data_IF_974482298083
#
_entry.id   IF_974482298083
#
_cell.length_a   1.000
_cell.length_b   1.000
_cell.length_c   1.000
_cell.angle_alpha   90.00
_cell.angle_beta   90.00
_cell.angle_gamma   90.00
#
_symmetry.space_group_name_H-M   'P 1'
#
loop_
_entity.id
_entity.type
_entity.pdbx_description
1 polymer ?
#
# COMPACT_ATOMS: atom_id res chain seq x y z
N UNK A 1 12.34 -14.02 14.62
CA UNK A 1 12.47 -15.19 14.27
C UNK A 1 12.60 -15.05 12.33
N UNK A 2 12.20 -14.11 12.31
CA UNK A 2 12.01 -14.01 10.40
C UNK A 2 13.32 -13.18 9.61
N UNK A 3 14.17 -12.74 10.75
CA UNK A 3 15.30 -12.49 9.81
C UNK A 3 16.36 -12.76 9.19
N UNK A 4 16.34 -14.67 9.88
CA UNK A 4 17.43 -15.22 9.36
C UNK A 4 17.66 -15.33 7.80
N UNK A 5 16.37 -15.22 7.42
CA UNK A 5 16.16 -15.91 6.38
C UNK A 5 16.66 -14.43 5.28
N UNK A 6 16.22 -13.48 5.60
CA UNK A 6 16.70 -12.17 4.78
C UNK A 6 18.36 -12.39 4.63
N UNK A 7 18.95 -12.08 5.53
CA UNK A 7 20.69 -12.63 6.06
C UNK A 7 21.12 -13.65 5.22
N UNK A 8 20.13 -14.38 5.74
CA UNK A 8 21.00 -16.07 4.08
C UNK A 8 20.49 -15.88 2.58
N UNK A 9 20.03 -14.97 2.55
CA UNK A 9 19.38 -14.34 1.15
C UNK A 9 20.68 -13.40 0.45
N UNK A 10 20.92 -12.45 1.44
CA UNK A 10 21.85 -11.82 1.10
C UNK A 10 23.26 -12.17 1.03
N UNK A 11 23.32 -13.33 2.12
CA UNK A 11 24.47 -14.02 2.15
C UNK A 11 24.70 -14.91 0.45
N UNK A 12 23.58 -15.70 0.55
CA UNK A 12 23.55 -16.67 -0.55
C UNK A 12 23.38 -16.24 -2.02
N UNK A 13 23.08 -14.62 -2.13
CA UNK A 13 23.35 -14.02 -3.41
C UNK A 13 24.41 -12.88 -2.91
N UNK A 14 25.46 -13.14 -2.62
CA UNK A 14 26.45 -12.39 -2.36
C UNK A 14 25.90 -10.80 -3.08
N UNK A 15 24.65 -10.41 -2.46
CA UNK A 15 23.98 -8.91 -2.78
C UNK A 15 23.60 -8.41 -1.53
N UNK A 16 24.52 -6.80 -1.23
CA UNK A 16 24.02 -6.21 -0.30
C UNK A 16 22.27 -5.58 -0.46
N UNK A 17 21.83 -6.02 0.04
CA UNK A 17 20.04 -5.11 -0.06
C UNK A 17 19.99 -3.43 0.18
N UNK A 18 20.33 -2.66 0.00
CA UNK A 18 20.24 -1.10 0.59
C UNK A 18 18.95 -0.50 -0.14
N UNK A 19 17.32 -1.15 0.08
CA UNK A 19 16.42 -0.31 -0.67
C UNK A 19 16.55 1.39 -0.07
N UNK A 20 16.54 1.80 -1.25
CA UNK A 20 15.94 3.45 -0.90
C UNK A 20 14.56 3.65 -0.48
N UNK A 21 13.63 3.00 -0.89
CA UNK A 21 12.34 2.95 -0.36
C UNK A 21 11.51 1.41 -0.15
N UNK A 22 10.95 1.60 0.69
CA UNK A 22 9.68 0.23 1.30
C UNK A 22 8.46 0.44 1.72
N UNK A 23 7.64 0.10 -0.03
CA UNK A 23 6.34 -0.06 0.62
C UNK A 23 6.30 -1.38 1.46
N UNK A 24 5.35 -1.24 2.66
CA UNK A 24 4.87 -2.01 3.33
C UNK A 24 3.11 -1.82 3.80
N UNK A 25 2.81 -2.95 5.12
CA UNK A 25 1.44 -2.80 5.00
C UNK A 25 1.29 -1.81 6.02
N UNK A 26 -0.16 -1.43 6.72
CA UNK A 26 0.00 -0.87 7.87
C UNK A 26 0.12 -0.83 9.56
N UNK A 27 1.15 -1.86 9.27
CA UNK A 27 1.28 -3.14 10.98
C UNK A 27 2.79 -2.36 11.56
N UNK A 28 2.26 -1.81 12.71
CA UNK A 28 3.39 -1.39 13.43
C UNK A 28 4.27 -2.48 13.67
N UNK A 29 4.49 -3.31 13.78
CA UNK A 29 5.55 -4.60 13.86
C UNK A 29 5.88 -4.32 12.75
N UNK A 30 5.68 -4.48 11.47
CA UNK A 30 6.13 -4.26 10.32
C UNK A 30 7.25 -3.11 10.05
N UNK A 31 6.57 -2.51 10.28
CA UNK A 31 7.00 -1.26 10.52
C UNK A 31 8.36 -1.00 11.18
N UNK A 32 8.33 -1.18 12.32
CA UNK A 32 9.21 -1.13 13.13
C UNK A 32 10.50 -2.24 12.79
N UNK A 33 9.91 -3.20 12.38
CA UNK A 33 10.76 -4.54 11.52
C UNK A 33 11.78 -3.66 10.54
N UNK A 34 11.54 -3.11 9.45
CA UNK A 34 12.10 -2.82 8.69
C UNK A 34 13.06 -1.33 8.64
N UNK A 35 12.30 -0.67 9.76
CA UNK A 35 13.23 0.51 9.86
C UNK A 35 14.36 -0.11 10.94
N UNK A 36 14.34 -0.50 11.41
CA UNK A 36 15.31 -1.34 12.24
C UNK A 36 16.47 -2.44 11.54
N UNK A 37 16.01 -2.75 10.32
CA UNK A 37 16.68 -3.72 9.80
C UNK A 37 17.62 -2.61 8.02
N UNK A 38 16.44 -1.71 7.80
CA UNK A 38 17.11 -0.63 6.38
C UNK A 38 16.70 0.91 7.30
N UNK A 39 17.69 1.64 8.29
CA UNK A 39 17.35 3.01 9.00
C UNK A 39 17.23 4.11 7.83
N UNK A 40 18.16 3.63 6.58
CA UNK A 40 18.24 4.34 5.61
C UNK A 40 17.39 4.70 4.35
N UNK A 41 15.84 3.64 4.80
CA UNK A 41 15.01 3.49 3.44
C UNK A 41 13.66 4.09 3.85
N UNK A 42 13.40 5.25 2.81
CA UNK A 42 12.19 5.77 3.43
C UNK A 42 11.21 4.40 2.86
N UNK A 43 10.25 4.93 4.21
CA UNK A 43 9.12 3.77 4.74
C UNK A 43 7.80 4.36 3.75
N UNK A 44 7.17 4.03 3.17
CA UNK A 44 6.09 4.56 2.47
C UNK A 44 4.94 2.82 2.85
N UNK A 45 3.37 3.96 3.39
CA UNK A 45 2.46 2.81 3.63
C UNK A 45 1.54 2.99 2.19
N UNK A 46 1.46 1.27 1.70
CA UNK A 46 1.00 0.67 0.33
C UNK A 46 -0.52 1.53 0.52
N UNK A 47 -0.40 2.30 -0.54
CA UNK A 47 -2.18 3.14 -0.85
C UNK A 47 -3.49 2.11 -0.69
N UNK A 48 -3.38 1.02 -1.35
CA UNK A 48 -4.36 -0.33 -1.60
C UNK A 48 -4.63 -0.85 -0.61
N UNK A 49 -3.86 -0.94 0.76
CA UNK A 49 -4.32 -1.21 2.48
C UNK A 49 -4.80 -0.24 3.09
N UNK A 50 -4.05 1.23 2.69
CA UNK A 50 -5.03 2.28 3.15
C UNK A 50 -5.89 2.05 3.19
N UNK A 51 -6.83 2.38 1.59
CA UNK A 51 -8.10 2.35 1.15
C UNK A 51 -8.68 1.48 1.65
N UNK A 52 -8.43 -0.19 1.39
CA UNK A 52 -9.24 -1.11 2.39
C UNK A 52 -9.31 -1.02 3.63
N UNK A 53 -9.00 -0.42 4.44
CA UNK A 53 -8.37 -0.24 5.82
C UNK A 53 -9.77 0.95 6.24
N UNK A 54 -9.82 1.84 5.10
CA UNK A 54 -10.63 2.96 5.34
C UNK A 54 -12.09 2.61 4.67
N UNK A 55 -11.87 1.87 3.93
CA UNK A 55 -12.86 1.12 3.54
C UNK A 55 -14.21 0.24 4.76
N UNK A 56 -12.93 -0.70 5.46
CA UNK A 56 -13.62 -1.55 6.39
C UNK A 56 -14.41 -0.47 7.16
N UNK A 57 -13.70 0.85 7.89
CA UNK A 57 -14.43 1.85 8.69
C UNK A 57 -15.66 2.26 8.34
N UNK A 58 -15.91 2.39 6.97
CA UNK A 58 -16.94 3.03 6.59
C UNK A 58 -18.20 2.13 6.47
N UNK A 59 -17.76 0.66 6.09
CA UNK A 59 -18.71 -0.30 6.36
C UNK A 59 -18.85 -0.66 7.36
N UNK A 60 -18.55 -0.55 8.40
CA UNK A 60 -18.74 -0.63 9.75
C UNK A 60 -19.35 0.15 10.48
N UNK A 61 -19.09 1.49 10.01
CA UNK A 61 -20.12 2.69 9.96
C UNK A 61 -21.38 2.40 9.60
N UNK A 62 -21.45 1.76 8.69
CA UNK A 62 -22.66 1.40 7.53
C UNK A 62 -22.81 2.43 7.07
N UNK A 63 -22.34 3.19 6.22
CA UNK A 63 -22.04 4.33 5.18
C UNK A 63 -22.20 3.15 3.77
N UNK A 64 -23.49 3.69 2.99
CA UNK A 64 -24.18 3.08 1.74
C UNK A 64 -22.83 3.01 0.95
N UNK A 65 -22.92 1.71 0.42
CA UNK A 65 -21.72 1.57 -0.61
C UNK A 65 -21.23 2.47 -1.57
N UNK A 66 -22.47 3.14 -2.16
CA UNK A 66 -22.61 4.02 -3.10
C UNK A 66 -21.94 5.04 -3.33
N UNK A 67 -21.89 5.73 -1.97
CA UNK A 67 -20.71 6.75 -1.35
C UNK A 67 -19.39 6.01 -1.07
N UNK A 68 -19.41 5.00 -0.34
CA UNK A 68 -18.29 4.38 -0.55
C UNK A 68 -17.25 4.25 -1.36
N UNK A 69 -17.93 3.74 -2.71
CA UNK A 69 -17.53 3.52 -3.72
C UNK A 69 -17.07 5.11 -4.36
N UNK A 70 -17.74 5.50 -4.37
CA UNK A 70 -17.77 7.40 -4.81
C UNK A 70 -16.45 7.98 -4.24
N UNK A 71 -16.40 7.29 -2.70
CA UNK A 71 -15.09 8.11 -1.82
C UNK A 71 -13.84 7.62 -2.03
N UNK A 72 -14.01 6.36 -2.45
CA UNK A 72 -12.79 5.45 -2.65
C UNK A 72 -12.22 6.18 -3.89
N UNK A 73 -13.28 6.65 -5.46
CA UNK A 73 -12.75 6.78 -5.77
C UNK A 73 -11.47 7.56 -6.34
N UNK A 74 -10.73 7.42 -7.13
CA UNK A 74 -9.29 8.52 -7.82
C UNK A 74 -10.24 9.69 -7.28
N UNK A 75 -8.82 10.86 -7.11
CA UNK A 75 -9.06 12.54 -6.83
C UNK A 75 -9.73 12.35 -5.43
N UNK A 76 -10.10 11.31 -4.69
CA UNK A 76 -10.76 11.63 -3.61
C UNK A 76 -9.97 11.47 -2.41
N UNK A 77 -10.54 10.70 -1.49
CA UNK A 77 -9.56 9.98 -0.59
C UNK A 77 -8.10 9.75 -0.81
N UNK A 78 -7.92 9.69 -1.85
CA UNK A 78 -6.38 9.09 -1.93
C UNK A 78 -5.97 10.18 -2.00
N UNK A 79 -6.24 11.41 -2.46
CA UNK A 79 -5.04 12.90 -2.87
C UNK A 79 -4.96 13.34 -1.32
N UNK A 80 -5.39 13.17 -0.01
CA UNK A 80 -5.04 13.02 1.02
C UNK A 80 -4.20 12.33 0.94
N UNK A 81 -3.17 11.37 0.65
CA UNK A 81 -1.98 11.07 0.60
C UNK A 81 -0.82 11.59 -0.13
N UNK A 82 -1.43 12.13 -0.91
CA UNK A 82 -0.49 13.33 -1.40
C UNK A 82 -0.63 15.27 -0.88
N UNK A 83 -1.50 15.40 -0.01
CA UNK A 83 -1.47 16.40 0.20
C UNK A 83 -0.56 17.28 1.27
N UNK A 84 -0.60 18.31 1.78
CA UNK A 84 0.41 18.81 2.72
C UNK A 84 0.01 18.34 3.42
N UNK A 85 0.41 17.71 4.97
CA UNK A 85 0.11 16.90 5.92
C UNK A 85 -1.02 18.31 7.10
N UNK A 86 -0.21 19.83 6.78
CA UNK A 86 -0.44 20.64 7.76
C UNK A 86 -1.40 21.43 7.10
N UNK A 87 -2.11 20.82 5.72
CA UNK A 87 -3.78 21.37 5.08
C UNK A 87 -4.94 20.53 5.59
N UNK A 88 -4.17 19.19 5.93
CA UNK A 88 -5.17 18.06 5.60
C UNK A 88 -6.70 18.14 6.62
N UNK A 89 -6.44 18.57 8.05
CA UNK A 89 -7.77 19.13 8.77
C UNK A 89 -7.70 20.74 8.57
N UNK A 90 -7.58 21.68 8.13
CA UNK A 90 -8.24 22.93 8.02
C UNK A 90 -8.57 23.39 6.70
N UNK A 91 -8.20 22.46 5.51
CA UNK A 91 -8.74 22.30 4.02
C UNK A 91 -9.09 20.90 3.09
N UNK A 92 -8.22 19.96 3.53
CA UNK A 92 -8.21 19.16 2.43
C UNK A 92 -9.73 17.95 3.10
N UNK A 93 -9.92 17.94 4.61
CA UNK A 93 -11.10 17.49 4.76
C UNK A 93 -12.65 17.90 4.45
N UNK A 94 -12.43 18.96 4.09
CA UNK A 94 -13.40 20.30 4.07
C UNK A 94 -13.81 20.08 2.08
N UNK A 95 -12.30 20.08 1.79
CA UNK A 95 -12.42 19.73 0.21
C UNK A 95 -12.81 18.19 -0.34
N UNK A 96 -12.17 17.35 0.65
CA UNK A 96 -13.24 16.06 -0.32
C UNK A 96 -14.54 15.93 0.30
N UNK A 97 -14.80 16.72 1.40
CA UNK A 97 -16.36 17.01 1.44
C UNK A 97 -17.58 17.30 0.89
N UNK A 98 -16.87 18.50 0.15
CA UNK A 98 -17.59 18.94 -1.31
C UNK A 98 -17.68 17.80 -2.25
N UNK A 99 -17.03 17.18 -2.82
CA UNK A 99 -16.96 16.25 -3.81
C UNK A 99 -17.32 15.08 -3.33
N UNK A 100 -17.51 14.08 -2.49
CA UNK A 100 -18.04 13.14 -1.81
C UNK A 100 -19.25 13.56 -1.68
N UNK A 101 -20.66 12.75 -2.31
CA UNK A 101 -22.22 12.54 -1.63
C UNK A 101 -22.14 12.19 0.24
N UNK A 102 -22.53 13.23 0.63
CA UNK A 102 -22.93 12.67 2.44
C UNK A 102 -24.24 12.74 2.87
N UNK A 103 -25.10 13.47 1.71
CA UNK A 103 -26.50 13.87 2.15
C UNK A 103 -27.37 12.84 2.65
N UNK A 104 -27.45 11.44 2.59
CA UNK A 104 -27.92 10.36 3.13
C UNK A 104 -27.65 9.68 4.30
N UNK A 105 -26.18 10.33 4.72
CA UNK A 105 -25.65 9.31 5.72
C UNK A 105 -24.35 10.81 6.62
N UNK A 106 -24.84 12.04 6.92
CA UNK A 106 -23.96 12.61 7.34
C UNK A 106 -23.53 13.15 8.43
N UNK A 107 -24.65 11.52 9.28
CA UNK A 107 -23.89 11.89 11.25
C UNK A 107 -22.86 10.60 10.61
N UNK A 108 -22.58 9.67 9.93
CA UNK A 108 -21.89 8.05 9.53
C UNK A 108 -20.34 8.83 9.23
N UNK A 109 -20.73 9.93 7.96
CA UNK A 109 -19.61 10.93 7.70
C UNK A 109 -19.02 11.27 8.85
N UNK A 110 -19.39 12.05 9.66
CA UNK A 110 -18.83 12.67 10.07
C UNK A 110 -18.44 11.80 11.51
N UNK A 111 -18.59 10.41 11.97
CA UNK A 111 -18.27 10.09 12.67
C UNK A 111 -16.97 9.32 11.79
N UNK A 112 -17.26 8.75 10.66
CA UNK A 112 -15.62 8.71 9.47
C UNK A 112 -14.76 9.89 10.03
N UNK A 113 -15.11 11.26 9.82
CA UNK A 113 -13.80 11.84 9.92
C UNK A 113 -13.21 11.95 11.04
N UNK A 114 -14.16 12.35 11.92
CA UNK A 114 -13.91 11.99 13.19
C UNK A 114 -12.67 11.11 13.86
N UNK A 115 -12.67 9.34 12.93
CA UNK A 115 -11.85 8.53 13.45
C UNK A 115 -10.88 9.01 12.38
N UNK A 116 -10.96 9.27 11.27
CA UNK A 116 -9.96 9.54 10.53
C UNK A 116 -9.07 10.25 10.87
N UNK A 117 -9.19 11.71 11.41
CA UNK A 117 -8.47 12.47 12.07
C UNK A 117 -7.46 12.05 13.79
N UNK A 118 -8.43 11.19 14.47
CA UNK A 118 -7.75 10.39 15.53
C UNK A 118 -6.85 9.18 15.24
N UNK A 119 -7.00 8.93 14.14
CA UNK A 119 -6.70 7.63 13.81
C UNK A 119 -4.93 8.20 13.08
N UNK A 120 -5.43 8.51 11.96
CA UNK A 120 -4.41 8.87 10.56
C UNK A 120 -3.10 9.90 11.27
N UNK A 121 -3.74 10.95 12.10
CA UNK A 121 -3.78 12.53 11.81
C UNK A 121 -2.67 12.49 13.60
N UNK A 122 -3.33 11.47 14.51
CA UNK A 122 -2.85 11.55 16.13
C UNK A 122 -2.13 10.52 16.29
N UNK A 123 -2.57 8.86 16.10
CA UNK A 123 -2.33 7.94 16.60
C UNK A 123 -0.95 7.35 15.66
N UNK A 124 -1.35 7.32 14.26
CA UNK A 124 -0.53 6.82 12.96
C UNK A 124 0.52 8.50 12.59
N UNK A 125 1.78 8.09 12.54
CA UNK A 125 2.39 9.27 12.18
C UNK A 125 2.15 9.59 10.66
N UNK A 126 1.40 11.01 10.13
CA UNK A 126 1.58 11.24 8.69
C UNK A 126 2.18 10.74 7.79
N UNK A 127 4.00 10.97 8.19
CA UNK A 127 4.36 10.23 7.22
C UNK A 127 4.28 8.77 6.65
N UNK A 128 3.85 7.96 7.49
CA UNK A 128 3.93 6.54 7.34
C UNK A 128 2.96 6.11 6.15
N UNK A 129 1.77 7.40 5.87
CA UNK A 129 0.68 6.83 4.70
C UNK A 129 0.67 8.50 3.76
N UNK A 130 0.86 9.88 4.15
CA UNK A 130 1.45 10.33 3.04
C UNK A 130 2.59 10.67 2.30
N UNK A 131 2.47 10.67 1.20
CA UNK A 131 3.99 11.03 0.78
C UNK A 131 4.03 12.35 0.16
N UNK A 132 3.24 13.22 0.21
CA UNK A 132 3.90 14.82 -0.40
C UNK A 132 5.09 15.48 -0.12
N UNK A 133 5.39 14.93 0.79
CA UNK A 133 7.28 15.42 1.53
C UNK A 133 7.99 14.53 0.21
N UNK A 134 7.94 13.28 -0.07
CA UNK A 134 8.80 12.44 -0.68
C UNK A 134 8.90 12.75 -2.43
N UNK A 135 7.10 13.14 -2.53
CA UNK A 135 7.48 14.02 -4.06
C UNK A 135 8.13 15.31 -4.17
N UNK A 136 8.12 16.28 -3.02
CA UNK A 136 8.61 17.57 -3.15
C UNK A 136 10.16 17.26 -3.33
N UNK A 137 10.54 16.46 -2.54
CA UNK A 137 12.29 16.31 -2.73
C UNK A 137 12.83 15.02 -3.61
N UNK A 138 11.89 14.60 -4.53
CA UNK A 138 11.69 13.92 -5.77
C UNK A 138 11.90 12.67 -5.88
N UNK A 139 11.86 12.31 -4.83
CA UNK A 139 11.48 10.57 -4.51
C UNK A 139 10.53 9.95 -5.12
N UNK A 140 10.82 8.92 -6.16
CA UNK A 140 9.73 8.40 -7.34
C UNK A 140 9.54 6.91 -6.56
N UNK A 141 7.92 7.86 -6.05
CA UNK A 141 6.85 6.57 -5.09
C UNK A 141 6.03 5.92 -5.94
N UNK A 142 6.70 5.00 -7.05
CA UNK A 142 6.76 4.09 -8.08
C UNK A 142 5.87 2.99 -7.91
N UNK A 143 5.61 2.77 -6.53
CA UNK A 143 4.34 1.92 -6.63
C UNK A 143 4.27 1.45 -4.91
N UNK A 144 2.61 2.68 -5.30
CA UNK A 144 2.09 2.19 -3.72
C UNK A 144 1.00 0.99 -3.55
N UNK A 145 0.93 -0.06 -4.26
CA UNK A 145 0.35 -1.39 -4.40
C UNK A 145 0.89 -2.63 -4.30
N UNK A 146 -0.05 -3.51 -3.44
CA UNK A 146 0.54 -4.55 -3.36
C UNK A 146 0.26 -5.22 -4.17
N UNK A 147 -0.74 -5.27 -5.48
CA UNK A 147 -1.39 -6.34 -6.66
C UNK A 147 -0.34 -7.35 -6.90
N UNK A 148 0.87 -6.87 -7.31
CA UNK A 148 1.84 -7.54 -7.83
C UNK A 148 2.19 -9.21 -6.31
N UNK A 149 2.04 -8.47 -5.84
CA UNK A 149 2.52 -9.68 -4.30
C UNK A 149 1.71 -10.58 -3.54
N UNK A 150 0.08 -9.78 -3.70
CA UNK A 150 -0.79 -10.20 -3.67
C UNK A 150 -1.40 -11.52 -4.96
N UNK A 151 -1.06 -10.88 -6.11
CA UNK A 151 -1.32 -11.85 -7.60
C UNK A 151 -0.23 -13.21 -6.91
N UNK A 152 0.93 -12.47 -6.77
CA UNK A 152 2.13 -14.17 -6.34
C UNK A 152 1.60 -14.72 -5.11
N UNK A 153 0.60 -14.27 -3.95
CA UNK A 153 0.46 -14.95 -2.90
C UNK A 153 -1.10 -15.77 -3.50
N UNK A 154 -1.86 -15.11 -4.01
CA UNK A 154 -3.50 -15.97 -4.66
C UNK A 154 -2.80 -17.02 -5.94
N UNK A 155 -1.66 -16.82 -6.61
CA UNK A 155 -1.49 -17.47 -7.44
C UNK A 155 -0.37 -19.08 -6.89
N UNK A 156 0.54 -18.98 -5.96
CA UNK A 156 0.93 -19.98 -5.28
C UNK A 156 0.33 -20.64 -4.12
N UNK A 157 -1.17 -19.99 -3.40
CA UNK A 157 -2.17 -20.36 -2.70
C UNK A 157 -2.63 -21.23 -3.63
N UNK A 158 -2.93 -20.99 -4.87
CA UNK A 158 -3.80 -22.15 -5.62
C UNK A 158 -3.14 -23.09 -6.12
N UNK A 159 -1.59 -23.19 -6.40
CA UNK A 159 -1.05 -24.36 -6.41
C UNK A 159 -0.83 -25.61 -5.49
N UNK A 160 -1.32 -24.82 -4.06
CA UNK A 160 -1.41 -25.66 -2.58
C UNK A 160 -2.51 -26.08 -2.63
N UNK A 161 -2.92 -27.23 -1.71
CA UNK A 161 -4.12 -27.42 -0.99
C UNK A 161 -4.17 -26.16 0.16
N UNK A 162 -5.63 -25.87 0.20
CA UNK A 162 -6.44 -25.03 1.35
C UNK A 162 -5.58 -25.59 2.69
N UNK A 163 -4.67 -24.91 3.40
CA UNK A 163 -4.29 -25.24 4.97
C UNK A 163 -3.21 -26.38 4.80
N UNK A 164 -1.64 -26.71 4.26
CA UNK A 164 -1.16 -27.48 4.01
C UNK A 164 -0.52 -27.85 5.71
N UNK A 165 -0.29 -28.93 5.53
CA UNK A 165 0.49 -29.51 6.61
C UNK A 165 2.12 -29.06 6.62
N UNK A 166 3.07 -28.71 7.16
CA UNK A 166 3.96 -28.29 6.91
C UNK A 166 4.82 -28.83 6.35
N UNK A 167 5.13 -29.97 6.15
CA UNK A 167 6.22 -30.67 4.74
C UNK A 167 5.29 -30.57 3.48
N UNK A 168 3.69 -30.58 3.25
CA UNK A 168 3.30 -30.20 2.20
C UNK A 168 3.91 -28.67 1.62
N UNK A 169 3.85 -27.60 2.88
CA UNK A 169 4.13 -26.62 2.69
C UNK A 169 5.84 -25.76 2.20
N UNK A 170 6.81 -26.48 2.71
CA UNK A 170 7.70 -26.70 2.73
C UNK A 170 7.99 -27.13 0.90
N UNK A 171 7.56 -28.77 0.54
CA UNK A 171 7.58 -28.78 -0.68
C UNK A 171 7.09 -28.07 -1.70
N UNK A 172 5.82 -27.53 -1.48
CA UNK A 172 5.39 -26.47 -2.15
C UNK A 172 5.98 -25.44 -2.71
N UNK A 173 6.47 -24.91 -1.38
CA UNK A 173 7.14 -23.68 -1.90
C UNK A 173 9.12 -23.74 -2.47
N UNK A 174 9.33 -25.26 -2.44
CA UNK A 174 10.67 -25.46 -3.16
C UNK A 174 10.64 -25.53 -4.90
N UNK A 175 9.00 -26.57 -5.04
CA UNK A 175 8.64 -26.23 -6.21
C UNK A 175 8.12 -25.12 -7.16
N UNK A 176 8.25 -24.21 -6.07
CA UNK A 176 7.64 -22.19 -6.41
C UNK A 176 8.70 -22.07 -6.74
N UNK A 177 9.96 -22.08 -5.92
CA UNK A 177 11.00 -21.17 -6.55
C UNK A 177 11.70 -22.11 -7.06
N UNK A 178 11.61 -23.72 -7.77
CA UNK A 178 12.38 -23.96 -8.93
C UNK A 178 11.76 -23.47 -10.16
N UNK A 179 10.22 -23.36 -10.15
CA UNK A 179 9.51 -22.30 -11.09
C UNK A 179 10.01 -21.49 -11.41
N UNK A 180 10.12 -20.51 -10.38
CA UNK A 180 10.53 -19.06 -10.74
C UNK A 180 11.98 -18.91 -11.48
N UNK A 181 13.04 -19.23 -11.07
CA UNK A 181 13.76 -20.05 -11.34
C UNK A 181 14.56 -20.54 -12.48
N UNK A 182 13.25 -21.35 -13.09
CA UNK A 182 13.12 -21.53 -14.54
C UNK A 182 12.76 -20.42 -15.63
N UNK A 183 11.20 -19.68 -14.51
CA UNK A 183 10.96 -18.40 -15.52
C UNK A 183 11.79 -17.70 -15.72
N UNK A 184 12.64 -17.40 -14.87
CA UNK A 184 14.43 -16.03 -14.98
C UNK A 184 15.23 -16.48 -16.01
N UNK A 185 15.14 -17.68 -16.11
CA UNK A 185 15.96 -18.43 -17.15
C UNK A 185 15.28 -18.24 -18.54
N UNK A 186 13.96 -18.41 -18.36
CA UNK A 186 13.42 -18.92 -20.12
C UNK A 186 12.95 -17.16 -20.80
N UNK A 187 13.14 -16.22 -19.68
CA UNK A 187 12.93 -15.13 -20.36
C UNK A 187 14.55 -14.43 -20.42
N UNK A 188 15.28 -14.53 -19.85
CA UNK A 188 17.03 -14.41 -20.09
C UNK A 188 17.24 -15.23 -21.34
N UNK A 189 16.63 -16.40 -21.76
CA UNK A 189 16.81 -17.09 -23.43
C UNK A 189 16.03 -16.15 -23.93
N UNK A 190 15.19 -15.50 -23.97
CA UNK A 190 14.12 -15.26 -25.10
C UNK A 190 12.72 -16.06 -25.13
N UNK A 191 12.73 -17.49 -24.30
CA UNK A 191 11.93 -18.40 -24.36
C UNK A 191 10.40 -18.15 -23.98
N UNK A 192 10.77 -16.94 -23.05
CA UNK A 192 9.51 -16.50 -22.67
C UNK A 192 9.41 -14.78 -22.27
N UNK A 193 8.27 -14.39 -22.60
CA UNK A 193 8.50 -12.52 -21.97
C UNK A 193 8.14 -12.52 -21.20
N UNK A 194 8.72 -11.13 -20.16
CA UNK A 194 8.69 -10.88 -19.27
C UNK A 194 7.00 -10.19 -19.11
N UNK A 195 6.99 -10.19 -17.90
CA UNK A 195 5.42 -9.57 -17.76
C UNK A 195 5.35 -7.87 -17.85
N UNK A 196 4.67 -7.75 -18.76
CA UNK A 196 4.68 -6.28 -19.14
C UNK A 196 3.22 -5.33 -18.23
N UNK A 197 4.41 -4.89 -16.85
CA UNK A 197 3.54 -3.70 -15.75
C UNK A 197 2.87 -2.79 -16.10
N UNK A 198 1.73 -2.10 -15.48
CA UNK A 198 0.91 -1.42 -15.97
C UNK A 198 2.06 -0.25 -15.72
N UNK A 199 2.09 1.01 -15.91
CA UNK A 199 2.63 2.24 -15.56
C UNK A 199 2.07 2.65 -14.31
N UNK A 200 2.96 3.01 -13.35
CA UNK A 200 2.73 3.41 -11.96
C UNK A 200 1.66 4.48 -12.14
N UNK A 201 0.33 4.28 -11.33
CA UNK A 201 -0.84 5.57 -11.15
C UNK A 201 -0.04 6.17 -10.99
N UNK A 202 0.13 7.66 -11.43
CA UNK A 202 0.54 9.16 -10.53
C UNK A 202 -0.69 9.27 -9.68
N UNK A 203 -0.76 9.90 -8.39
CA UNK A 203 -1.08 10.23 -7.68
C UNK A 203 -1.03 11.85 -7.86
N UNK A 204 -2.12 13.17 -8.08
CA UNK A 204 -1.87 14.30 -7.69
C UNK A 204 -2.99 14.97 -7.17
N UNK A 205 -2.68 15.89 -7.07
CA UNK A 205 -3.27 16.97 -5.88
C UNK A 205 -4.76 17.30 -7.25
N UNK A 206 -5.53 17.36 -6.81
CA UNK A 206 -6.79 17.60 -7.68
C UNK A 206 -6.60 19.56 -8.18
N UNK A 207 -6.91 19.23 -9.49
CA UNK A 207 -6.58 20.77 -9.98
C UNK A 207 -7.18 21.90 -9.01
N UNK A 208 -8.59 21.33 -8.97
CA UNK A 208 -9.22 22.32 -7.95
C UNK A 208 -8.90 22.72 -6.50
N UNK A 209 -7.99 21.90 -5.95
CA UNK A 209 -7.84 21.60 -4.57
C UNK A 209 -7.37 23.07 -4.26
N UNK A 210 -6.67 23.94 -5.23
CA UNK A 210 -5.76 25.28 -4.87
C UNK A 210 -6.43 26.25 -4.84
N UNK A 211 -8.07 26.29 -5.59
CA UNK A 211 -8.45 27.00 -5.65
C UNK A 211 -9.81 26.84 -4.56
N UNK A 212 -9.71 26.03 -3.78
CA UNK A 212 -10.83 25.98 -2.59
C UNK A 212 -10.68 26.50 -1.30
N UNK A 213 -11.61 27.06 -1.00
CA UNK A 213 -11.47 27.96 0.54
C UNK A 213 -12.52 26.86 1.35
#
# INVERSE_FOLDING_TARGET
MNWRVLNELIILSNRQLEPENVTCDFEVALINAVLDQFPRANLVGCLFHWKQVLRRKMVDLRIPDSQIKSALGPGKLDSLAVIPVDQIAKKSVRYIRSIVDETRAKTKWNAFWKYFLKTWMERYDATTWNVQEMMRVGVDVINRTNNPLEKYNRDFASRMSTHPGLLAFIEGTKREAARYIRRIEDIKHLRQTASQHAPPAKLEIPEDYESFE
#
